data_IF_837341455457
#
_entry.id   IF_837341455457
#
_cell.length_a   1.000
_cell.length_b   1.000
_cell.length_c   1.000
_cell.angle_alpha   90.00
_cell.angle_beta   90.00
_cell.angle_gamma   90.00
#
_symmetry.space_group_name_H-M   'P 1'
#
loop_
_entity.id
_entity.type
_entity.pdbx_description
1 polymer ?
#
# COMPACT_ATOMS: atom_id res chain seq x y z
N UNK A 1 -1.97 7.54 11.88
CA UNK A 1 -3.31 7.92 11.46
C UNK A 1 -3.84 7.51 10.66
N UNK A 2 -5.23 7.41 10.27
CA UNK A 2 -6.16 6.57 9.09
C UNK A 2 -8.10 6.98 9.13
N UNK A 3 -8.53 7.29 8.30
CA UNK A 3 -9.72 7.23 7.80
C UNK A 3 -9.94 6.31 6.68
N UNK A 4 -11.26 6.02 6.70
CA UNK A 4 -11.65 5.35 5.62
C UNK A 4 -13.16 6.10 4.73
N UNK A 5 -12.35 6.49 3.54
CA UNK A 5 -13.09 7.30 2.59
C UNK A 5 -14.34 6.54 1.62
N UNK A 6 -14.14 5.31 1.32
CA UNK A 6 -14.55 4.29 1.25
C UNK A 6 -14.73 2.83 1.43
N UNK A 7 -15.56 2.53 1.44
CA UNK A 7 -15.38 0.69 1.65
C UNK A 7 -14.66 -0.30 0.31
N UNK A 8 -13.40 -1.11 0.49
CA UNK A 8 -12.51 -0.92 1.22
C UNK A 8 -11.29 -0.17 1.85
N UNK A 9 -11.25 1.03 1.02
CA UNK A 9 -10.27 2.24 0.89
C UNK A 9 -10.46 2.68 2.06
N UNK A 10 -9.00 3.10 2.81
CA UNK A 10 -8.35 4.03 3.77
C UNK A 10 -7.90 4.55 3.50
N UNK A 11 -7.32 5.96 3.90
CA UNK A 11 -6.41 7.18 3.51
C UNK A 11 -5.31 7.13 4.56
N UNK A 12 -4.54 7.60 4.66
CA UNK A 12 -3.32 7.03 5.93
C UNK A 12 -2.45 8.35 5.67
N UNK A 13 -2.56 8.71 6.85
CA UNK A 13 -1.90 10.18 7.18
C UNK A 13 -0.55 10.02 7.57
N UNK A 14 1.00 10.89 7.14
CA UNK A 14 1.83 11.18 7.94
C UNK A 14 1.71 11.66 9.11
N UNK A 15 0.81 11.52 10.07
CA UNK A 15 0.39 11.37 11.41
C UNK A 15 0.34 10.65 12.17
N UNK A 16 1.92 10.87 13.50
CA UNK A 16 2.07 9.39 14.22
C UNK A 16 2.29 9.96 15.49
N UNK A 17 2.29 9.22 16.33
CA UNK A 17 1.82 9.45 17.64
C UNK A 17 2.34 8.03 18.73
N UNK A 18 2.89 8.51 19.63
CA UNK A 18 3.16 7.20 20.84
C UNK A 18 2.23 7.57 21.46
N UNK A 19 1.20 8.49 22.01
CA UNK A 19 0.70 8.46 23.07
C UNK A 19 -0.73 8.04 22.26
N UNK A 20 -0.91 8.75 21.05
CA UNK A 20 -2.29 8.59 20.68
C UNK A 20 -3.02 9.67 21.08
N UNK A 21 -1.80 10.85 20.98
CA UNK A 21 -2.69 12.44 21.42
C UNK A 21 -3.08 12.72 19.88
N UNK A 22 -4.41 13.59 19.62
CA UNK A 22 -4.62 14.27 18.29
C UNK A 22 -5.14 15.31 18.50
N UNK A 23 -5.33 16.31 19.94
CA UNK A 23 -5.85 17.70 19.82
C UNK A 23 -4.63 18.21 18.73
N UNK A 24 -5.91 19.70 18.64
CA UNK A 24 -5.31 20.28 17.58
C UNK A 24 -5.39 19.77 16.05
N UNK A 25 -5.02 18.19 15.96
CA UNK A 25 -4.75 17.93 14.92
C UNK A 25 -5.74 17.89 13.35
N UNK A 26 -5.49 18.81 12.45
CA UNK A 26 -6.28 19.30 11.34
C UNK A 26 -5.39 18.17 10.20
N UNK A 27 -6.84 17.68 10.01
CA UNK A 27 -6.29 16.31 8.05
C UNK A 27 -6.25 17.46 6.94
N UNK A 28 -5.97 17.14 6.04
CA UNK A 28 -5.56 17.60 4.87
C UNK A 28 -4.62 16.64 3.64
N UNK A 29 -5.43 17.25 2.37
CA UNK A 29 -4.71 16.43 1.41
C UNK A 29 -2.92 16.16 1.37
N UNK A 30 -2.12 17.58 1.88
CA UNK A 30 -0.91 17.25 2.17
C UNK A 30 -0.21 16.17 2.80
N UNK A 31 -1.02 15.83 3.86
CA UNK A 31 -0.88 15.11 4.91
C UNK A 31 -0.90 13.31 4.75
N UNK A 32 -1.92 13.26 3.21
CA UNK A 32 -2.08 11.92 2.82
C UNK A 32 -0.47 11.30 2.75
N UNK A 33 -0.23 10.12 2.82
CA UNK A 33 0.90 9.26 2.51
C UNK A 33 0.02 8.44 1.30
N UNK A 34 -0.84 7.44 1.73
CA UNK A 34 -1.21 6.52 0.35
C UNK A 34 -2.97 6.77 1.05
N UNK A 35 -3.41 5.69 -0.29
CA UNK A 35 -4.64 5.06 0.04
C UNK A 35 -4.58 4.09 -0.63
N UNK A 36 -5.23 3.35 0.07
CA UNK A 36 -5.38 1.75 0.10
C UNK A 36 -6.89 0.84 0.32
N UNK A 37 -6.97 0.05 -0.65
CA UNK A 37 -8.15 -1.25 -0.06
C UNK A 37 -7.06 -1.87 0.87
N UNK A 38 -8.38 -2.35 2.01
CA UNK A 38 -7.47 -3.04 3.41
C UNK A 38 -8.94 -3.95 3.54
N UNK A 39 -8.04 -5.17 3.94
CA UNK A 39 -8.60 -6.71 4.33
C UNK A 39 -9.70 -6.35 5.53
N UNK A 40 -11.00 -6.96 5.65
CA UNK A 40 -11.59 -7.13 7.28
C UNK A 40 -11.13 -7.75 8.21
N UNK A 41 -9.63 -8.39 8.05
CA UNK A 41 -8.77 -8.72 8.65
C UNK A 41 -7.78 -8.06 9.41
N UNK A 42 -7.85 -7.10 8.74
CA UNK A 42 -6.45 -5.43 9.13
C UNK A 42 -7.37 -4.67 10.10
N UNK A 43 -8.92 -4.21 9.78
CA UNK A 43 -9.79 -3.70 10.30
C UNK A 43 -10.02 -4.35 11.42
N UNK A 44 -9.93 -5.74 11.70
CA UNK A 44 -10.06 -6.49 13.43
C UNK A 44 -9.06 -6.76 14.00
N UNK A 45 -8.21 -6.11 13.65
CA UNK A 45 -7.40 -6.19 14.34
C UNK A 45 -6.54 -4.77 14.71
N UNK A 46 -7.12 -4.01 14.43
CA UNK A 46 -6.45 -2.50 14.45
C UNK A 46 -7.38 -1.68 15.24
N UNK A 47 -6.71 -0.82 16.31
CA UNK A 47 -7.93 0.23 16.73
C UNK A 47 -8.22 1.09 15.89
N UNK A 48 -9.51 1.13 15.60
CA UNK A 48 -10.34 1.89 14.96
C UNK A 48 -11.55 2.57 16.14
N UNK A 49 -11.40 3.73 16.44
CA UNK A 49 -11.70 4.85 17.11
C UNK A 49 -12.26 5.91 16.83
N UNK A 50 -13.68 6.76 16.55
CA UNK A 50 -13.48 7.98 16.43
C UNK A 50 -12.89 8.89 17.90
N UNK A 51 -11.72 9.32 16.57
CA UNK A 51 -11.06 10.40 17.57
C UNK A 51 -11.77 12.42 17.77
N UNK A 52 -12.06 12.34 19.03
CA UNK A 52 -12.71 13.68 19.59
C UNK A 52 -11.96 14.66 19.31
N UNK A 53 -12.36 15.81 18.38
CA UNK A 53 -11.51 17.26 18.24
C UNK A 53 -11.04 17.22 16.60
N UNK A 54 -11.03 15.82 16.12
CA UNK A 54 -10.30 15.99 14.85
C UNK A 54 -11.61 15.48 13.35
N UNK A 55 -11.93 16.55 12.60
CA UNK A 55 -12.63 16.65 11.81
C UNK A 55 -12.06 15.84 10.56
N UNK A 56 -12.86 14.61 10.13
CA UNK A 56 -12.52 14.10 9.15
C UNK A 56 -12.24 14.74 7.57
N UNK A 57 -11.39 14.25 6.52
CA UNK A 57 -10.71 14.53 5.33
C UNK A 57 -12.53 14.77 4.52
N UNK A 58 -12.93 15.36 4.02
CA UNK A 58 -14.44 15.37 3.06
C UNK A 58 -14.18 16.01 1.64
N UNK A 59 -12.86 16.40 1.27
CA UNK A 59 -12.62 16.42 -0.08
C UNK A 59 -11.63 15.62 -0.78
N UNK A 60 -10.99 14.49 -0.12
CA UNK A 60 -10.42 13.62 -0.47
C UNK A 60 -10.84 12.90 -2.14
N UNK A 61 -10.33 13.47 -3.03
CA UNK A 61 -10.60 12.88 -4.19
C UNK A 61 -9.48 10.88 -4.23
N UNK A 62 -10.65 10.16 -4.75
CA UNK A 62 -9.91 8.58 -4.49
C UNK A 62 -9.27 8.65 -6.13
N UNK A 63 -7.87 7.68 -6.23
CA UNK A 63 -6.94 8.22 -7.06
C UNK A 63 -7.63 7.20 -8.42
N UNK A 64 -7.51 7.47 -9.37
CA UNK A 64 -8.28 6.98 -10.49
C UNK A 64 -7.13 6.14 -11.31
N UNK A 65 -5.83 6.26 -11.16
CA UNK A 65 -4.75 5.48 -11.44
C UNK A 65 -3.76 4.77 -10.69
N UNK A 66 -3.91 3.39 -11.29
CA UNK A 66 -3.51 2.04 -10.48
C UNK A 66 -2.50 1.27 -10.87
N UNK A 67 -1.27 0.79 -10.38
CA UNK A 67 -0.52 -0.45 -10.82
C UNK A 67 -1.21 -2.05 -10.79
N UNK A 68 -1.82 -2.37 -12.08
CA UNK A 68 -1.89 -3.68 -11.93
C UNK A 68 -0.95 -4.73 -12.05
N UNK A 69 -1.54 -6.06 -11.67
CA UNK A 69 -0.47 -6.97 -11.84
C UNK A 69 -0.78 -7.72 -12.96
N UNK A 70 -0.38 -8.22 -14.31
CA UNK A 70 -1.34 -8.85 -15.28
C UNK A 70 -0.21 -9.96 -15.43
N UNK A 71 -1.22 -10.58 -16.01
CA UNK A 71 -0.93 -12.27 -16.76
C UNK A 71 -1.13 -13.68 -15.65
N UNK A 72 -1.92 -14.60 -16.26
CA UNK A 72 -2.12 -15.57 -14.99
C UNK A 72 -0.54 -16.36 -14.44
N UNK A 73 -0.48 -16.55 -13.05
CA UNK A 73 0.99 -17.52 -12.74
C UNK A 73 1.73 -16.32 -11.55
N UNK A 74 2.51 -16.56 -11.08
CA UNK A 74 3.37 -16.08 -10.69
C UNK A 74 4.80 -15.78 -11.38
N UNK A 75 5.43 -14.79 -10.61
CA UNK A 75 6.69 -14.76 -11.23
C UNK A 75 7.78 -14.36 -9.44
N UNK A 76 9.33 -15.17 -9.84
CA UNK A 76 9.82 -14.53 -8.34
C UNK A 76 10.53 -13.59 -8.69
N UNK A 77 11.22 -12.98 -7.02
CA UNK A 77 12.46 -12.04 -7.31
C UNK A 77 13.18 -12.33 -6.25
N UNK A 78 14.33 -12.57 -6.85
CA UNK A 78 15.71 -12.84 -5.51
C UNK A 78 15.98 -11.72 -4.42
N UNK A 79 15.89 -11.26 -3.73
CA UNK A 79 16.55 -10.56 -2.79
C UNK A 79 17.65 -11.01 -2.14
N UNK A 80 18.65 -10.34 -1.95
CA UNK A 80 19.57 -10.21 -0.48
C UNK A 80 19.20 -9.37 0.67
N UNK A 81 18.95 -9.79 1.94
CA UNK A 81 18.85 -8.93 3.27
C UNK A 81 19.31 -9.86 4.02
N UNK A 82 20.28 -9.06 5.05
CA UNK A 82 20.84 -9.29 5.87
C UNK A 82 22.02 -10.56 5.90
N UNK A 83 22.27 -10.25 4.27
CA UNK A 83 23.43 -11.23 3.67
C UNK A 83 22.53 -12.57 3.26
N UNK A 84 21.58 -12.14 3.55
CA UNK A 84 20.33 -13.74 3.13
C UNK A 84 19.48 -13.89 1.72
N UNK A 85 19.92 -14.25 1.18
CA UNK A 85 19.26 -14.90 -0.11
C UNK A 85 17.96 -15.25 -0.05
N UNK A 86 16.73 -14.06 -0.39
CA UNK A 86 15.25 -15.01 -0.03
C UNK A 86 14.68 -14.42 -1.82
N UNK A 87 13.60 -15.42 -1.90
CA UNK A 87 12.82 -15.31 -3.04
C UNK A 87 11.54 -14.92 -2.62
N UNK A 88 11.05 -14.01 -2.99
CA UNK A 88 9.81 -13.35 -3.13
C UNK A 88 9.06 -13.43 -4.12
N UNK A 89 8.12 -13.84 -4.06
CA UNK A 89 7.06 -14.38 -4.91
C UNK A 89 5.75 -13.19 -5.18
N UNK A 90 5.91 -13.08 -6.56
CA UNK A 90 5.05 -12.09 -7.12
C UNK A 90 3.69 -12.55 -8.11
N UNK A 91 2.65 -11.84 -7.16
CA UNK A 91 1.20 -12.07 -8.60
C UNK A 91 1.33 -11.62 -9.63
N UNK A 92 1.15 -12.69 -10.81
CA UNK A 92 1.18 -12.28 -12.48
C UNK A 92 2.54 -12.62 -12.98
N UNK A 93 2.85 -12.21 -14.12
CA UNK A 93 3.86 -12.26 -14.40
C UNK A 93 4.48 -10.69 -15.12
N UNK A 94 3.29 -9.64 -15.09
CA UNK A 94 3.74 -8.34 -15.62
C UNK A 94 3.32 -7.51 -14.94
N UNK A 95 3.30 -5.95 -14.69
CA UNK A 95 2.78 -4.90 -13.86
C UNK A 95 2.27 -3.80 -15.14
N UNK A 96 1.18 -3.36 -14.82
CA UNK A 96 0.73 -2.40 -16.17
C UNK A 96 0.38 -1.04 -15.26
N UNK A 97 0.38 0.20 -15.86
CA UNK A 97 -0.27 1.04 -15.12
C UNK A 97 -1.94 1.30 -15.78
N UNK A 98 -2.99 1.17 -15.24
CA UNK A 98 -4.22 1.66 -15.58
C UNK A 98 -4.82 2.55 -14.89
N UNK A 99 -6.11 2.75 -15.67
CA UNK A 99 -7.40 3.89 -15.17
C UNK A 99 -8.21 2.95 -14.75
N UNK A 100 -8.73 3.44 -13.67
CA UNK A 100 -10.33 2.62 -12.91
C UNK A 100 -10.73 4.19 -12.03
N UNK A 101 -12.08 4.06 -12.42
CA UNK A 101 -13.08 4.66 -11.54
C UNK A 101 -13.56 4.15 -10.28
N UNK A 102 -12.64 4.48 -9.17
CA UNK A 102 -13.51 3.80 -7.54
C UNK A 102 -14.96 4.07 -7.37
N UNK A 103 -15.42 5.13 -8.13
CA UNK A 103 -16.76 6.38 -7.98
C UNK A 103 -17.55 5.02 -8.50
N UNK A 104 -17.63 4.97 -9.92
CA UNK A 104 -18.47 4.38 -10.94
C UNK A 104 -19.34 3.04 -10.23
N UNK A 105 -20.45 2.90 -9.78
CA UNK A 105 -20.88 1.62 -9.45
C UNK A 105 -21.62 1.16 -10.52
N UNK A 106 -21.25 1.28 -12.25
CA UNK A 106 -22.18 0.68 -13.14
C UNK A 106 -21.48 -0.83 -13.47
N UNK A 107 -20.19 -1.11 -12.53
CA UNK A 107 -19.69 -2.16 -13.06
C UNK A 107 -19.30 -2.77 -12.09
N UNK A 108 -19.53 -4.25 -12.08
CA UNK A 108 -18.62 -5.54 -10.75
C UNK A 108 -17.22 -4.63 -10.43
N UNK A 109 -17.48 -3.87 -9.16
CA UNK A 109 -16.94 -3.27 -8.45
C UNK A 109 -15.29 -4.13 -7.21
N UNK A 110 -15.48 -5.29 -7.71
CA UNK A 110 -14.50 -6.02 -7.29
C UNK A 110 -13.01 -5.12 -6.51
N UNK A 111 -12.51 -5.23 -5.83
CA UNK A 111 -11.74 -4.29 -5.26
C UNK A 111 -10.48 -4.21 -5.80
N UNK A 112 -9.73 -5.64 -6.40
CA UNK A 112 -9.21 -5.59 -7.61
C UNK A 112 -9.46 -6.28 -8.55
N UNK A 113 -8.30 -5.88 -9.37
CA UNK A 113 -8.96 -6.89 -11.00
C UNK A 113 -9.71 -6.38 -12.49
N UNK A 114 -10.25 -5.38 -11.93
CA UNK A 114 -10.78 -4.17 -12.91
C UNK A 114 -10.86 -3.39 -13.26
N UNK A 115 -10.45 -2.95 -14.35
CA UNK A 115 -10.19 -1.43 -14.60
C UNK A 115 -10.71 -1.59 -15.96
N UNK A 116 -10.51 0.25 -16.23
CA UNK A 116 -11.13 0.55 -17.73
C UNK A 116 -10.09 0.64 -19.05
N UNK A 117 -8.76 0.79 -18.41
CA UNK A 117 -7.93 1.34 -19.50
C UNK A 117 -6.62 0.96 -19.31
N UNK A 118 -6.03 0.60 -19.89
CA UNK A 118 -4.47 0.48 -19.98
C UNK A 118 -3.94 1.95 -20.50
N UNK A 119 -2.90 2.45 -19.27
CA UNK A 119 -2.12 3.98 -19.88
C UNK A 119 -1.31 2.86 -20.42
N UNK A 120 -0.50 2.11 -19.34
CA UNK A 120 1.20 1.85 -20.10
C UNK A 120 1.05 0.11 -19.59
N UNK A 121 1.74 -0.66 -20.51
CA UNK A 121 1.77 -2.36 -20.17
C UNK A 121 2.98 -2.30 -19.83
N UNK A 122 3.35 -3.65 -19.09
CA UNK A 122 4.99 -3.99 -19.13
C UNK A 122 5.79 -2.94 -18.50
N UNK A 123 5.54 -2.11 -17.37
CA UNK A 123 6.15 -1.27 -16.90
C UNK A 123 7.54 -2.09 -16.28
N UNK A 124 8.79 -1.27 -16.01
CA UNK A 124 9.56 -1.85 -15.22
C UNK A 124 10.45 -0.89 -14.44
N UNK A 125 11.44 -1.03 -13.99
CA UNK A 125 12.28 -0.28 -13.05
C UNK A 125 12.62 1.18 -13.38
N UNK A 126 12.61 1.74 -14.61
CA UNK A 126 13.00 2.59 -15.21
C UNK A 126 11.54 4.00 -15.30
N UNK A 127 10.58 3.04 -15.23
CA UNK A 127 8.93 3.76 -15.31
C UNK A 127 8.86 3.96 -13.48
N UNK A 128 9.86 4.07 -12.44
CA UNK A 128 9.76 4.38 -11.43
C UNK A 128 9.10 5.92 -10.69
N UNK A 129 9.65 6.99 -11.72
CA UNK A 129 9.19 7.94 -11.73
C UNK A 129 7.68 8.78 -12.13
N UNK A 130 7.56 7.57 -13.03
CA UNK A 130 5.87 8.02 -13.22
C UNK A 130 5.33 6.91 -12.17
N UNK A 131 5.41 6.21 -11.09
CA UNK A 131 4.50 5.07 -10.17
C UNK A 131 4.95 4.97 -9.32
N UNK A 132 5.89 6.20 -8.55
CA UNK A 132 6.50 6.34 -7.37
C UNK A 132 5.51 6.03 -6.56
N UNK A 133 4.45 7.14 -6.46
CA UNK A 133 3.29 7.81 -5.92
C UNK A 133 1.73 7.20 -6.38
N UNK A 134 2.11 5.78 -6.93
CA UNK A 134 0.89 4.75 -7.23
C UNK A 134 0.38 4.39 -6.94
N UNK A 135 -0.52 3.76 -6.19
CA UNK A 135 -0.74 2.53 -5.02
C UNK A 135 -1.27 1.11 -6.32
N UNK A 136 -0.97 -0.07 -6.12
CA UNK A 136 -1.13 -1.31 -6.48
C UNK A 136 -2.66 -1.43 -6.24
N UNK A 137 -3.20 -2.53 -7.16
CA UNK A 137 -4.22 -2.90 -7.00
C UNK A 137 -4.97 -3.77 -6.32
N UNK A 138 -3.80 -4.01 -5.00
CA UNK A 138 -3.99 -5.16 -4.47
C UNK A 138 -5.02 -5.02 -3.35
N UNK A 139 -4.84 -5.62 -2.53
CA UNK A 139 -5.76 -5.55 -1.56
C UNK A 139 -4.86 -6.07 0.32
N UNK A 140 -4.55 -4.94 0.95
CA UNK A 140 -3.58 -5.12 2.03
C UNK A 140 -3.65 -5.82 3.36
N UNK A 141 -2.87 -6.35 3.78
CA UNK A 141 -2.95 -7.91 5.14
C UNK A 141 -2.49 -7.11 5.86
N UNK A 142 -2.44 -7.36 7.42
CA UNK A 142 -2.12 -6.76 8.28
C UNK A 142 -0.66 -6.87 8.60
N UNK A 143 0.12 -7.63 8.52
CA UNK A 143 1.57 -7.73 8.88
C UNK A 143 2.31 -6.73 7.66
N UNK A 144 2.15 -7.17 6.62
CA UNK A 144 2.43 -5.95 5.35
C UNK A 144 2.34 -4.83 5.58
N UNK A 145 0.98 -4.20 5.75
CA UNK A 145 0.69 -2.72 5.86
C UNK A 145 1.30 -2.08 7.08
N UNK A 146 1.03 -2.76 8.40
CA UNK A 146 1.36 -2.24 9.87
C UNK A 146 3.16 -2.16 9.67
N UNK A 147 3.93 -3.06 8.98
CA UNK A 147 5.58 -2.68 8.41
C UNK A 147 5.47 -1.62 7.46
N UNK A 148 4.75 -1.44 6.17
CA UNK A 148 4.91 -0.26 5.59
C UNK A 148 4.38 1.00 6.44
N UNK A 149 3.51 1.37 7.28
CA UNK A 149 3.36 2.08 8.36
C UNK A 149 4.62 2.64 9.21
N UNK A 150 4.90 1.56 9.95
CA UNK A 150 5.77 1.82 10.62
C UNK A 150 6.73 2.48 9.59
N UNK A 151 7.54 1.84 8.77
CA UNK A 151 8.69 2.61 7.74
C UNK A 151 8.17 3.74 7.27
N UNK A 152 7.20 3.63 6.82
CA UNK A 152 6.77 5.51 6.62
C UNK A 152 7.05 6.22 7.77
N UNK A 153 6.63 5.95 8.79
CA UNK A 153 7.00 6.97 10.55
C UNK A 153 8.53 7.16 10.72
N UNK A 154 9.41 5.78 10.46
CA UNK A 154 10.73 5.67 10.33
C UNK A 154 11.63 6.88 9.61
N UNK A 155 11.03 6.52 8.66
CA UNK A 155 11.82 7.88 7.35
C UNK A 155 11.25 8.71 7.13
N UNK A 156 9.91 9.39 7.34
CA UNK A 156 9.49 10.55 7.51
C UNK A 156 8.64 10.94 6.28
N UNK A 157 8.60 9.61 5.18
CA UNK A 157 8.31 9.93 3.71
C UNK A 157 6.95 8.82 3.45
N UNK A 158 6.40 8.60 2.35
CA UNK A 158 5.61 7.65 1.91
C UNK A 158 6.42 6.64 1.48
N UNK A 159 6.84 5.37 1.75
CA UNK A 159 7.38 4.17 0.90
C UNK A 159 6.22 3.40 0.23
N UNK A 160 6.66 2.70 -0.89
CA UNK A 160 6.02 1.41 -1.19
C UNK A 160 7.04 -0.04 -1.42
N UNK A 161 7.26 -0.43 -0.72
CA UNK A 161 8.04 -1.65 -0.25
C UNK A 161 7.56 -2.78 -1.56
N UNK A 162 6.17 -3.14 -1.69
CA UNK A 162 5.79 -3.87 -2.71
C UNK A 162 5.83 -3.51 -3.68
N UNK A 163 5.75 -2.33 -4.35
CA UNK A 163 6.14 -1.65 -5.49
C UNK A 163 7.01 -1.52 -5.80
N UNK A 164 7.81 -1.11 -5.40
CA UNK A 164 9.47 -1.28 -5.40
C UNK A 164 9.99 -2.68 -5.43
N UNK A 165 9.64 -3.69 -4.91
CA UNK A 165 9.70 -5.24 -4.90
C UNK A 165 9.31 -5.49 -6.67
N UNK A 166 8.40 -5.13 -6.93
CA UNK A 166 7.36 -5.47 -8.21
C UNK A 166 8.28 -5.20 -9.05
N UNK A 167 8.59 -4.03 -8.95
CA UNK A 167 9.31 -3.50 -10.52
C UNK A 167 11.08 -3.78 -10.51
N UNK A 168 11.89 -4.19 -9.44
CA UNK A 168 12.57 -4.42 -9.69
C UNK A 168 14.09 -3.81 -8.84
N UNK A 169 13.59 -2.66 -8.28
CA UNK A 169 14.15 -1.38 -7.71
C UNK A 169 15.05 -2.18 -6.48
N UNK A 170 16.34 -1.91 -6.02
CA UNK A 170 17.04 -1.85 -5.24
C UNK A 170 16.51 -1.64 -3.84
N UNK A 171 16.51 -2.87 -3.06
CA UNK A 171 15.81 -3.11 -1.85
C UNK A 171 16.56 -2.12 -0.41
N UNK A 172 16.05 -0.99 -0.05
CA UNK A 172 17.47 -0.98 1.29
C UNK A 172 16.89 -1.84 2.40
N UNK A 173 18.31 -2.37 2.79
CA UNK A 173 18.33 -2.86 4.35
C UNK A 173 16.69 -2.43 5.28
N UNK A 174 16.58 -1.14 5.23
CA UNK A 174 16.04 -1.20 6.53
C UNK A 174 14.25 -2.15 6.22
N UNK A 175 14.60 -2.24 4.97
CA UNK A 175 12.93 -3.23 4.01
C UNK A 175 12.94 -4.76 4.86
N UNK A 176 13.92 -4.80 5.89
CA UNK A 176 14.05 -6.29 6.03
C UNK A 176 12.87 -7.09 6.29
N UNK A 177 12.29 -6.33 7.83
CA UNK A 177 11.08 -7.03 8.03
C UNK A 177 10.06 -7.15 6.83
N UNK A 178 9.95 -6.20 6.32
CA UNK A 178 8.63 -6.41 5.24
C UNK A 178 9.03 -7.70 4.29
N UNK A 179 10.24 -7.45 4.11
CA UNK A 179 10.81 -8.97 2.84
C UNK A 179 10.49 -10.08 3.44
N UNK A 180 10.63 -10.38 4.65
CA UNK A 180 10.80 -11.51 5.72
C UNK A 180 9.30 -11.95 5.74
N UNK A 181 8.22 -10.61 5.92
CA UNK A 181 7.04 -11.08 5.61
C UNK A 181 6.23 -11.31 4.75
N UNK A 182 6.46 -11.46 3.27
CA UNK A 182 6.40 -11.60 2.05
C UNK A 182 6.86 -12.98 1.88
N UNK A 183 7.91 -12.93 2.23
CA UNK A 183 8.62 -14.44 2.55
C UNK A 183 7.62 -15.50 3.09
N UNK A 184 6.49 -15.33 4.17
CA UNK A 184 6.26 -16.15 4.96
C UNK A 184 6.80 -16.46 6.14
N UNK A 185 8.13 -15.29 6.57
CA UNK A 185 8.95 -15.76 7.70
C UNK A 185 7.89 -15.71 8.87
N UNK A 186 8.44 -16.72 10.26
CA UNK A 186 8.10 -16.36 11.05
C UNK A 186 8.42 -14.64 12.08
N UNK A 187 7.97 -14.07 12.37
CA UNK A 187 7.95 -12.34 12.79
C UNK A 187 7.29 -12.76 13.80
N UNK A 188 7.87 -12.71 15.04
CA UNK A 188 7.91 -13.11 16.43
C UNK A 188 7.09 -11.86 16.91
N UNK A 189 7.00 -10.63 17.03
CA UNK A 189 6.18 -9.52 16.97
C UNK A 189 4.67 -9.07 16.36
N UNK A 190 4.72 -10.32 15.45
CA UNK A 190 3.64 -10.37 14.83
C UNK A 190 2.11 -11.61 14.81
N UNK A 191 2.89 -12.16 16.42
CA UNK A 191 2.97 -13.62 16.27
C UNK A 191 1.86 -13.85 17.53
#
# INVERSE_FOLDING_TARGET
MAQMVKSPYMVFFKLFSEDNSWEGVILSNDKVLFCHAVTRQWKAHSPIESIKGVEPISDYELPTRWVHTEGLGHRSREIIVDGVKRSVVILGTRLALVERDMIDNSKNNAPCGLYHTVVKSGLKEADWPMVENIETMSVEMYPGLNERLYLCSLLGENVNPELEIYLGRPIPEVYNTYVKIMCGDKIHDYC
#
